data_IF_398864166542
#
_entry.id   IF_398864166542
#
_cell.length_a   1.000
_cell.length_b   1.000
_cell.length_c   1.000
_cell.angle_alpha   90.00
_cell.angle_beta   90.00
_cell.angle_gamma   90.00
#
_symmetry.space_group_name_H-M   'P 1'
#
loop_
_entity.id
_entity.type
_entity.pdbx_description
1 polymer ?
#
# COMPACT_ATOMS: atom_id res chain seq x y z
N UNK A 1 -16.04 18.13 28.10
CA UNK A 1 -14.89 19.72 27.46
C UNK A 1 -15.87 19.70 26.47
N UNK A 2 -17.12 20.54 26.44
CA UNK A 2 -17.84 21.18 25.13
C UNK A 2 -16.67 21.96 24.69
N UNK A 3 -16.59 21.33 23.23
CA UNK A 3 -15.95 22.03 22.10
C UNK A 3 -16.88 23.07 21.90
N UNK A 4 -16.01 24.61 21.74
CA UNK A 4 -16.50 25.54 21.40
C UNK A 4 -16.95 25.34 19.74
N UNK A 5 -18.29 25.93 19.56
CA UNK A 5 -19.19 25.61 18.62
C UNK A 5 -18.26 26.17 17.10
N UNK A 6 -17.35 26.93 17.00
CA UNK A 6 -16.67 27.30 15.95
C UNK A 6 -15.82 26.39 15.73
N UNK A 7 -15.37 25.24 16.59
CA UNK A 7 -14.03 24.54 16.32
C UNK A 7 -14.93 22.94 15.78
N UNK A 8 -16.21 22.59 16.85
CA UNK A 8 -17.00 21.99 15.46
C UNK A 8 -17.59 22.47 14.18
N UNK A 9 -17.86 23.61 13.90
CA UNK A 9 -18.19 24.19 12.68
C UNK A 9 -16.90 24.20 11.39
N UNK A 10 -15.85 24.64 11.76
CA UNK A 10 -14.50 24.52 10.88
C UNK A 10 -14.10 23.00 10.84
N UNK A 11 -14.63 22.57 11.68
CA UNK A 11 -14.04 20.57 11.65
C UNK A 11 -14.89 20.07 10.74
N UNK A 12 -15.91 19.85 10.72
CA UNK A 12 -17.23 19.82 9.88
C UNK A 12 -17.15 19.88 8.32
N UNK A 13 -16.79 21.07 8.07
CA UNK A 13 -16.57 21.64 6.79
C UNK A 13 -15.57 21.13 6.38
N UNK A 14 -14.31 21.09 7.15
CA UNK A 14 -12.71 20.49 6.67
C UNK A 14 -13.31 18.91 6.45
N UNK A 15 -13.87 17.94 7.00
CA UNK A 15 -14.76 16.68 6.76
C UNK A 15 -14.93 16.91 5.67
N UNK A 16 -16.28 17.84 5.26
CA UNK A 16 -17.17 17.60 4.42
C UNK A 16 -16.06 18.05 2.75
N UNK A 17 -15.61 18.83 2.55
CA UNK A 17 -14.22 19.09 1.81
C UNK A 17 -13.56 18.17 1.39
N UNK A 18 -12.84 17.56 2.59
CA UNK A 18 -12.45 16.40 2.18
C UNK A 18 -12.95 14.93 1.57
N UNK A 19 -13.77 14.90 1.89
CA UNK A 19 -14.88 13.78 1.15
C UNK A 19 -15.55 13.83 0.35
N UNK A 20 -15.67 15.36 -0.10
CA UNK A 20 -15.66 16.05 -1.81
C UNK A 20 -14.51 15.69 -2.26
N UNK A 21 -13.40 16.28 -2.10
CA UNK A 21 -12.23 15.61 -3.13
C UNK A 21 -11.85 14.26 -3.30
N UNK A 22 -12.15 13.69 -2.03
CA UNK A 22 -11.80 12.22 -2.26
C UNK A 22 -12.64 11.22 -3.46
N UNK A 23 -14.04 11.95 -3.46
CA UNK A 23 -15.36 11.60 -4.51
C UNK A 23 -14.30 12.10 -5.71
N UNK A 24 -14.47 13.58 -5.70
CA UNK A 24 -13.54 13.79 -7.40
C UNK A 24 -12.83 12.84 -7.66
N UNK A 25 -11.51 12.42 -6.73
CA UNK A 25 -10.28 12.01 -7.26
C UNK A 25 -11.16 10.69 -7.62
N UNK A 26 -11.62 10.47 -6.69
CA UNK A 26 -12.22 8.56 -6.72
C UNK A 26 -12.85 8.28 -7.84
N UNK A 27 -13.26 9.03 -8.59
CA UNK A 27 -14.49 9.43 -9.98
C UNK A 27 -13.42 9.44 -10.85
N UNK A 28 -12.37 10.22 -10.83
CA UNK A 28 -11.92 10.38 -12.25
C UNK A 28 -10.94 9.12 -12.40
N UNK A 29 -9.99 8.93 -10.75
CA UNK A 29 -9.25 7.27 -11.60
C UNK A 29 -9.96 6.36 -11.82
N UNK A 30 -11.26 6.18 -11.28
CA UNK A 30 -12.22 5.10 -11.82
C UNK A 30 -12.53 5.35 -13.28
N UNK A 31 -12.81 6.28 -13.77
CA UNK A 31 -12.94 7.00 -15.25
C UNK A 31 -11.99 6.94 -16.29
N UNK A 32 -10.58 6.92 -15.68
CA UNK A 32 -9.36 6.47 -16.13
C UNK A 32 -9.13 5.35 -16.54
N UNK A 33 -9.29 4.80 -15.27
CA UNK A 33 -9.14 2.36 -15.56
C UNK A 33 -10.22 2.21 -16.09
N UNK A 34 -11.29 2.90 -16.25
CA UNK A 34 -12.13 2.10 -16.33
C UNK A 34 -12.14 1.49 -18.16
N UNK A 35 -11.98 3.50 -18.56
CA UNK A 35 -11.29 3.22 -20.17
C UNK A 35 -10.33 2.45 -20.62
N UNK A 36 -8.89 2.37 -19.46
CA UNK A 36 -7.71 2.14 -19.52
C UNK A 36 -7.72 0.62 -20.08
N UNK A 37 -8.74 -0.15 -19.49
CA UNK A 37 -9.25 -1.76 -19.14
C UNK A 37 -10.12 -2.12 -20.20
N UNK A 38 -10.69 -1.30 -20.18
CA UNK A 38 -11.97 -1.32 -20.87
C UNK A 38 -12.03 -2.59 -22.44
N UNK A 39 -10.77 -1.43 -23.08
CA UNK A 39 -10.45 -2.10 -24.87
C UNK A 39 -9.64 -3.88 -24.24
N UNK A 40 -8.93 -3.71 -23.36
CA UNK A 40 -8.15 -4.98 -22.99
C UNK A 40 -8.88 -5.79 -22.64
N UNK A 41 -10.14 -5.97 -21.60
CA UNK A 41 -10.87 -6.80 -21.06
C UNK A 41 -11.86 -7.17 -22.51
N UNK A 42 -12.67 -6.17 -23.10
CA UNK A 42 -13.36 -6.77 -24.13
C UNK A 42 -12.87 -8.04 -25.25
N UNK A 43 -11.54 -8.46 -25.14
CA UNK A 43 -10.69 -8.83 -25.83
C UNK A 43 -10.67 -10.54 -25.42
N UNK A 44 -10.69 -10.12 -23.91
CA UNK A 44 -11.65 -11.86 -23.37
C UNK A 44 -12.36 -12.67 -23.34
N UNK A 45 -13.50 -12.32 -23.75
CA UNK A 45 -14.56 -12.31 -24.52
C UNK A 45 -15.51 -12.81 -22.70
N UNK A 46 -15.10 -12.10 -22.01
CA UNK A 46 -15.48 -13.14 -20.14
C UNK A 46 -16.61 -11.88 -19.85
N UNK A 47 -17.60 -12.39 -18.89
CA UNK A 47 -18.37 -12.07 -18.54
C UNK A 47 -18.06 -10.61 -17.63
N UNK A 48 -18.76 -9.23 -17.58
CA UNK A 48 -19.08 -7.98 -17.66
C UNK A 48 -18.89 -8.03 -16.04
N UNK A 49 -19.66 -8.76 -15.06
CA UNK A 49 -19.24 -8.50 -13.62
C UNK A 49 -17.53 -8.83 -13.46
N UNK A 50 -17.36 -9.38 -13.88
CA UNK A 50 -15.84 -9.76 -13.36
C UNK A 50 -14.93 -8.68 -13.84
N UNK A 51 -15.30 -7.30 -14.80
CA UNK A 51 -14.68 -6.27 -14.96
C UNK A 51 -14.89 -5.37 -13.85
N UNK A 52 -16.47 -5.32 -13.60
CA UNK A 52 -16.78 -4.40 -12.38
C UNK A 52 -16.14 -4.56 -10.84
N UNK A 53 -15.95 -6.22 -10.86
CA UNK A 53 -15.11 -6.83 -9.67
C UNK A 53 -13.53 -6.38 -9.69
N UNK A 54 -13.48 -6.57 -10.91
CA UNK A 54 -11.96 -5.41 -10.83
C UNK A 54 -11.77 -4.04 -10.52
N UNK A 55 -12.51 -3.33 -11.38
CA UNK A 55 -12.76 -2.15 -11.19
C UNK A 55 -13.13 -1.47 -9.67
N UNK A 56 -13.73 -2.32 -9.02
CA UNK A 56 -13.93 -1.95 -7.77
C UNK A 56 -13.05 -2.07 -7.12
N UNK A 57 -12.17 -3.53 -6.66
CA UNK A 57 -10.79 -3.23 -6.24
C UNK A 57 -9.60 -2.50 -6.52
N UNK A 58 -9.76 -2.25 -7.38
CA UNK A 58 -8.92 -1.47 -8.41
C UNK A 58 -8.71 0.06 -8.00
N UNK A 59 -9.91 0.59 -7.66
CA UNK A 59 -10.62 1.71 -7.18
C UNK A 59 -9.78 2.13 -5.65
N UNK A 60 -10.23 0.95 -5.17
CA UNK A 60 -9.95 0.80 -3.32
C UNK A 60 -8.31 0.93 -3.88
N UNK A 61 -7.74 0.29 -4.26
CA UNK A 61 -6.48 0.42 -4.07
C UNK A 61 -5.67 2.05 -4.64
N UNK A 62 -6.51 2.25 -5.84
CA UNK A 62 -6.29 3.60 -6.43
C UNK A 62 -6.45 4.57 -5.21
N UNK A 63 -7.51 4.66 -3.97
CA UNK A 63 -7.27 5.30 -3.37
C UNK A 63 -6.79 5.27 -2.11
N UNK A 64 -5.71 4.81 -1.70
CA UNK A 64 -4.87 4.25 -0.93
C UNK A 64 -3.61 5.61 -1.36
N UNK A 65 -3.21 5.14 -3.00
CA UNK A 65 -2.22 5.84 -3.44
C UNK A 65 -2.60 7.23 -3.50
N UNK A 66 -3.91 8.22 -3.87
CA UNK A 66 -4.12 9.40 -3.99
C UNK A 66 -4.33 10.26 -2.78
N UNK A 67 -5.16 9.49 -1.60
CA UNK A 67 -5.73 9.17 -0.31
C UNK A 67 -4.52 10.99 0.52
N UNK A 68 -3.97 10.29 0.34
CA UNK A 68 -2.14 11.51 1.13
C UNK A 68 -2.63 12.76 1.02
N UNK A 69 -2.21 12.18 -0.42
CA UNK A 69 -1.81 13.79 -1.27
C UNK A 69 -3.11 14.74 -1.16
N UNK A 70 -4.03 14.06 -1.30
CA UNK A 70 -5.79 14.89 -1.81
C UNK A 70 -6.25 15.37 0.15
N UNK A 71 -6.13 14.53 0.96
CA UNK A 71 -6.01 15.19 2.18
C UNK A 71 -4.94 16.26 2.78
N UNK A 72 -4.00 16.06 2.14
CA UNK A 72 -2.87 17.60 2.46
C UNK A 72 -3.41 18.78 1.98
N UNK A 73 -4.24 18.17 0.13
CA UNK A 73 -4.86 19.76 -0.21
C UNK A 73 -6.02 20.24 0.14
N UNK A 74 -6.87 19.52 1.00
CA UNK A 74 -8.26 19.72 1.54
C UNK A 74 -7.77 21.31 2.34
N UNK A 75 -6.76 21.35 3.00
CA UNK A 75 -6.61 22.48 3.95
C UNK A 75 -6.94 23.96 3.40
N UNK A 76 -6.11 24.17 1.63
CA UNK A 76 -5.65 24.81 1.56
C UNK A 76 -7.60 25.68 0.49
N UNK A 77 -8.26 24.47 0.39
CA UNK A 77 -9.41 24.54 0.08
C UNK A 77 -10.81 24.67 0.62
N UNK A 78 -10.81 24.49 1.82
CA UNK A 78 -11.51 24.86 3.31
C UNK A 78 -10.89 26.75 3.12
N UNK A 79 -9.77 27.12 3.26
CA UNK A 79 -9.72 28.28 3.60
C UNK A 79 -10.42 29.21 2.97
N UNK A 80 -9.53 28.37 0.73
CA UNK A 80 -10.98 29.59 -0.39
C UNK A 80 -12.19 29.55 -0.22
N UNK A 81 -12.97 28.41 0.36
CA UNK A 81 -14.10 27.78 0.36
C UNK A 81 -15.00 29.22 1.27
N UNK A 82 -14.07 29.31 3.02
CA UNK A 82 -14.38 30.13 4.01
C UNK A 82 -14.20 31.84 3.33
N UNK A 83 -13.17 31.64 2.63
CA UNK A 83 -13.11 33.11 2.17
C UNK A 83 -14.08 33.48 1.09
N UNK A 84 -14.60 32.61 0.18
CA UNK A 84 -15.38 32.85 -0.63
C UNK A 84 -16.85 32.85 -0.52
N UNK A 85 -17.14 32.65 1.01
CA UNK A 85 -18.40 33.00 1.38
C UNK A 85 -18.18 34.16 2.77
N UNK A 86 -17.13 34.89 2.67
CA UNK A 86 -16.75 35.89 3.61
C UNK A 86 -16.71 35.16 5.34
N UNK A 87 -16.54 34.06 5.24
CA UNK A 87 -16.61 33.56 6.75
C UNK A 87 -15.38 33.60 7.54
N UNK A 88 -14.27 33.72 6.53
CA UNK A 88 -13.09 33.55 6.82
C UNK A 88 -12.26 35.17 7.83
N UNK A 89 -13.14 35.99 6.43
CA UNK A 89 -13.27 37.86 7.54
C UNK A 89 -14.07 37.82 8.25
N UNK A 90 -14.99 36.97 8.64
CA UNK A 90 -15.90 36.89 9.54
C UNK A 90 -14.85 37.05 11.16
N UNK A 91 -14.17 35.44 11.05
CA UNK A 91 -13.66 34.71 12.00
C UNK A 91 -12.78 35.92 12.49
N UNK A 92 -11.84 36.48 11.49
CA UNK A 92 -10.65 37.42 11.73
C UNK A 92 -11.40 38.71 12.13
N UNK A 93 -12.17 39.22 12.19
CA UNK A 93 -12.50 40.35 12.56
C UNK A 93 -13.58 39.92 14.15
N UNK A 94 -13.79 38.85 14.08
CA UNK A 94 -14.15 38.52 15.55
C UNK A 94 -13.21 38.21 16.61
N UNK A 95 -11.66 38.56 16.33
CA UNK A 95 -10.57 38.38 17.01
C UNK A 95 -9.68 36.80 17.04
N UNK A 96 -10.69 36.17 16.36
CA UNK A 96 -9.79 34.91 16.42
C UNK A 96 -8.58 35.06 15.09
N UNK A 97 -7.71 34.60 16.15
CA UNK A 97 -5.90 34.61 15.55
C UNK A 97 -5.69 33.44 14.27
N UNK A 98 -4.80 34.07 12.83
CA UNK A 98 -4.51 33.75 12.25
C UNK A 98 -4.09 32.54 12.77
N UNK A 99 -3.22 32.28 13.84
CA UNK A 99 -2.51 30.93 14.05
C UNK A 99 -3.45 29.72 14.78
N UNK A 100 -4.87 30.10 15.76
CA UNK A 100 -5.55 29.55 15.84
C UNK A 100 -6.19 28.60 14.73
N UNK A 101 -6.85 29.24 13.57
CA UNK A 101 -7.31 28.65 12.48
C UNK A 101 -6.45 27.53 11.61
N UNK A 102 -5.04 27.94 11.57
CA UNK A 102 -4.25 27.29 11.26
C UNK A 102 -4.03 26.20 12.16
N UNK A 103 -3.72 26.19 13.49
CA UNK A 103 -3.80 24.81 14.20
C UNK A 103 -4.84 24.01 14.37
N UNK A 104 -5.81 25.45 14.19
CA UNK A 104 -6.79 24.30 14.13
C UNK A 104 -7.43 22.69 12.85
N UNK A 105 -7.22 23.72 11.93
CA UNK A 105 -7.49 23.17 10.66
C UNK A 105 -5.79 21.95 10.44
N UNK A 106 -5.00 22.46 10.94
CA UNK A 106 -3.99 21.41 10.97
C UNK A 106 -3.95 19.94 11.79
N UNK A 107 -4.45 19.98 13.12
CA UNK A 107 -5.32 19.22 13.79
C UNK A 107 -6.52 18.40 13.32
N UNK A 108 -7.58 18.99 12.77
CA UNK A 108 -8.25 18.37 11.67
C UNK A 108 -7.68 17.50 10.60
N UNK A 109 -6.89 18.05 10.16
CA UNK A 109 -5.92 17.26 9.15
C UNK A 109 -5.40 15.49 9.44
N UNK A 110 -4.82 15.87 10.82
CA UNK A 110 -4.10 15.05 11.30
C UNK A 110 -5.07 13.93 12.00
N UNK A 111 -5.99 14.28 12.26
CA UNK A 111 -7.18 13.13 13.27
C UNK A 111 -7.79 12.47 11.89
N UNK A 112 -8.25 13.55 10.92
CA UNK A 112 -8.79 12.69 9.63
C UNK A 112 -8.14 11.72 9.07
N UNK A 113 -7.08 12.28 9.12
CA UNK A 113 -5.44 11.11 8.08
C UNK A 113 -5.24 9.95 8.91
N UNK A 114 -5.27 10.17 10.25
CA UNK A 114 -5.23 9.08 11.02
C UNK A 114 -6.45 8.22 10.59
N UNK A 115 -7.37 8.36 11.26
CA UNK A 115 -8.83 7.56 11.29
C UNK A 115 -8.78 6.84 9.85
N UNK A 116 -9.48 7.58 9.03
CA UNK A 116 -9.17 7.17 7.37
C UNK A 116 -8.15 6.53 7.03
N UNK A 117 -6.90 7.07 6.87
CA UNK A 117 -5.56 6.90 6.44
C UNK A 117 -5.19 5.34 6.94
N UNK A 118 -5.54 4.92 8.14
CA UNK A 118 -5.33 3.90 8.65
C UNK A 118 -6.21 2.68 8.42
N UNK A 119 -7.37 2.98 8.36
CA UNK A 119 -8.47 1.95 7.62
C UNK A 119 -8.16 2.07 6.47
N UNK A 120 -7.85 2.57 5.69
CA UNK A 120 -7.52 2.54 4.20
C UNK A 120 -6.18 1.92 3.85
N UNK A 121 -5.58 1.95 4.47
CA UNK A 121 -4.28 0.84 4.86
C UNK A 121 -4.40 -0.50 5.30
N UNK A 122 -5.41 -0.73 6.36
CA UNK A 122 -5.10 -1.89 6.44
C UNK A 122 -6.05 -2.47 5.44
N UNK A 123 -7.27 -1.97 4.90
CA UNK A 123 -7.87 -2.01 3.58
C UNK A 123 -6.99 -2.50 2.15
N UNK A 124 -6.22 -1.76 2.26
CA UNK A 124 -5.26 -1.93 0.66
C UNK A 124 -4.85 -3.23 0.46
N UNK A 125 -4.12 -3.85 1.32
CA UNK A 125 -3.27 -5.46 0.94
C UNK A 125 -4.44 -5.76 0.02
N UNK A 126 -5.30 -6.35 0.68
CA UNK A 126 -6.78 -7.22 0.27
C UNK A 126 -7.30 -6.62 -1.20
N UNK A 127 -7.46 -5.59 -1.20
CA UNK A 127 -8.09 -4.51 -2.43
C UNK A 127 -7.14 -4.97 -3.61
N UNK A 128 -5.57 -4.76 -3.16
CA UNK A 128 -4.71 -4.69 -4.47
C UNK A 128 -4.39 -6.41 -4.57
N UNK A 129 -4.67 -7.02 -4.41
CA UNK A 129 -4.80 -8.44 -4.21
C UNK A 129 -5.68 -9.15 -4.92
N UNK A 130 -7.10 -8.24 -4.26
CA UNK A 130 -8.19 -9.32 -5.17
C UNK A 130 -8.46 -8.19 -6.79
N UNK A 131 -7.92 -6.69 -6.74
CA UNK A 131 -7.67 -6.51 -8.25
C UNK A 131 -6.82 -7.54 -9.15
N UNK A 132 -5.68 -7.81 -8.47
CA UNK A 132 -4.82 -8.83 -9.55
C UNK A 132 -5.30 -9.81 -9.58
N UNK A 133 -6.02 -10.65 -8.57
CA UNK A 133 -6.23 -12.14 -8.57
C UNK A 133 -7.32 -11.54 -9.80
N UNK A 134 -8.28 -10.76 -9.35
CA UNK A 134 -9.82 -11.06 -10.69
C UNK A 134 -9.19 -10.55 -12.38
N UNK A 135 -7.95 -9.73 -12.45
CA UNK A 135 -7.28 -9.63 -13.25
C UNK A 135 -7.07 -10.34 -14.62
N UNK A 136 -5.61 -11.11 -13.34
CA UNK A 136 -4.51 -12.22 -14.19
C UNK A 136 -5.62 -13.28 -14.18
N UNK A 137 -6.29 -13.82 -13.17
CA UNK A 137 -6.49 -15.16 -13.06
C UNK A 137 -8.30 -15.48 -14.22
N UNK A 138 -9.40 -14.48 -13.32
CA UNK A 138 -10.64 -14.86 -13.71
C UNK A 138 -10.52 -13.89 -15.30
N UNK A 139 -10.12 -12.73 -15.40
CA UNK A 139 -10.40 -12.26 -16.97
C UNK A 139 -8.90 -12.79 -17.57
N UNK A 140 -7.71 -12.56 -17.69
CA UNK A 140 -7.15 -12.69 -18.66
C UNK A 140 -6.39 -14.21 -19.13
N UNK A 141 -7.19 -15.20 -18.00
CA UNK A 141 -6.64 -16.65 -17.96
C UNK A 141 -5.09 -16.60 -18.67
N UNK A 142 -4.20 -16.38 -18.07
CA UNK A 142 -2.86 -16.41 -17.79
C UNK A 142 -2.53 -17.93 -17.25
N UNK A 143 -3.15 -18.94 -17.90
CA UNK A 143 -3.06 -20.59 -17.87
C UNK A 143 -3.15 -20.84 -16.39
N UNK A 144 -3.73 -22.27 -16.88
CA UNK A 144 -4.44 -23.19 -15.90
C UNK A 144 -3.41 -23.62 -14.50
N UNK A 145 -4.26 -24.25 -13.42
CA UNK A 145 -3.62 -25.14 -12.26
C UNK A 145 -2.96 -24.36 -11.14
N UNK A 146 -3.34 -23.23 -10.47
CA UNK A 146 -2.78 -22.99 -9.73
C UNK A 146 -4.28 -22.71 -8.60
N UNK A 147 -4.50 -23.08 -7.72
CA UNK A 147 -5.27 -22.82 -6.31
C UNK A 147 -4.65 -22.22 -5.17
N UNK A 148 -4.40 -20.82 -5.01
CA UNK A 148 -4.12 -20.44 -3.77
C UNK A 148 -5.22 -20.70 -2.73
N UNK A 149 -4.65 -21.68 -2.07
CA UNK A 149 -5.38 -21.70 -0.25
C UNK A 149 -4.78 -21.75 0.86
N UNK A 150 -5.05 -20.93 1.73
CA UNK A 150 -4.32 -19.98 2.96
C UNK A 150 -2.76 -19.64 2.84
N UNK A 151 -2.56 -18.92 1.92
CA UNK A 151 -0.93 -18.82 1.24
C UNK A 151 -0.07 -19.98 1.23
N UNK A 152 -0.94 -21.11 0.26
CA UNK A 152 -0.12 -22.10 -0.28
C UNK A 152 -0.23 -21.98 -1.61
N UNK A 153 0.55 -22.32 -2.43
CA UNK A 153 0.56 -23.16 -3.92
C UNK A 153 0.46 -24.87 -4.06
N UNK A 154 -0.79 -24.88 -4.86
CA UNK A 154 -0.96 -26.12 -5.22
C UNK A 154 -0.32 -26.07 -6.59
N UNK A 155 0.17 -27.13 -6.96
CA UNK A 155 0.47 -27.54 -8.20
C UNK A 155 0.41 -29.14 -8.85
N UNK A 156 0.06 -29.33 -9.85
CA UNK A 156 -0.22 -30.53 -10.33
C UNK A 156 0.96 -30.45 -11.63
N UNK A 157 1.97 -31.48 -11.51
CA UNK A 157 2.56 -31.84 -12.22
C UNK A 157 2.28 -33.27 -13.29
N UNK A 158 2.88 -33.38 -13.86
CA UNK A 158 2.45 -34.67 -14.91
C UNK A 158 2.64 -36.08 -13.81
N UNK A 159 3.18 -36.50 -12.79
CA UNK A 159 4.00 -37.08 -12.04
C UNK A 159 3.57 -36.96 -10.59
N UNK A 160 3.53 -35.51 -10.10
CA UNK A 160 3.47 -34.90 -8.96
C UNK A 160 2.15 -34.46 -7.99
N UNK A 161 2.29 -33.90 -7.27
CA UNK A 161 1.45 -32.99 -6.57
C UNK A 161 2.83 -32.26 -5.56
N UNK A 162 2.63 -30.65 -5.49
CA UNK A 162 3.43 -29.76 -4.56
C UNK A 162 2.25 -28.87 -4.37
N UNK A 163 2.23 -28.96 -2.82
CA UNK A 163 1.63 -28.03 -1.73
C UNK A 163 2.97 -27.34 -1.44
N UNK A 164 3.30 -25.80 -1.32
CA UNK A 164 3.83 -24.95 -0.75
C UNK A 164 3.27 -23.68 -0.34
N UNK A 165 4.37 -22.84 0.48
CA UNK A 165 3.83 -21.62 0.61
C UNK A 165 5.44 -20.78 0.11
N UNK A 166 5.01 -20.01 -1.26
CA UNK A 166 5.99 -19.48 -1.86
C UNK A 166 6.24 -17.97 -0.82
N UNK A 167 7.41 -17.62 -0.16
CA UNK A 167 8.03 -16.74 0.46
C UNK A 167 8.43 -15.41 -0.78
N UNK A 168 8.66 -15.56 -2.02
CA UNK A 168 9.19 -14.49 -2.64
C UNK A 168 8.25 -14.27 -4.01
N UNK A 169 8.35 -13.36 -4.71
CA UNK A 169 6.97 -13.10 -5.76
C UNK A 169 7.57 -13.79 -7.21
N UNK A 170 8.51 -14.46 -7.18
CA UNK A 170 9.67 -15.32 -8.31
C UNK A 170 9.48 -16.58 -7.84
N UNK A 171 9.03 -17.27 -6.32
CA UNK A 171 8.73 -18.57 -6.51
C UNK A 171 10.84 -19.13 -6.35
N UNK A 172 11.08 -18.55 -5.81
CA UNK A 172 12.37 -18.82 -5.61
C UNK A 172 12.78 -19.73 -4.16
N UNK A 173 12.10 -19.32 -3.62
CA UNK A 173 12.01 -19.90 -2.22
C UNK A 173 10.59 -20.49 -1.48
N UNK A 174 10.50 -21.74 -0.72
CA UNK A 174 8.98 -22.19 -1.04
C UNK A 174 9.20 -22.78 1.07
N UNK A 175 8.16 -22.27 1.29
CA UNK A 175 8.44 -22.79 3.05
C UNK A 175 6.86 -24.35 2.87
N UNK A 176 7.30 -24.65 4.12
CA UNK A 176 6.44 -26.01 4.17
C UNK A 176 5.52 -26.62 2.83
N UNK A 177 6.88 -27.39 2.51
CA UNK A 177 6.66 -28.03 1.18
C UNK A 177 6.51 -29.76 1.13
N UNK A 178 5.34 -30.14 0.78
CA UNK A 178 5.02 -31.11 0.55
C UNK A 178 4.75 -31.55 -1.09
N UNK A 179 5.34 -32.57 -1.65
CA UNK A 179 5.75 -33.51 -2.62
C UNK A 179 5.29 -34.72 -2.67
N UNK A 180 4.43 -34.89 -3.58
CA UNK A 180 3.95 -36.37 -3.36
C UNK A 180 3.65 -36.66 -5.24
N UNK A 181 4.65 -37.82 -5.01
CA UNK A 181 4.62 -38.46 -6.11
C UNK A 181 4.04 -39.35 -6.52
N UNK A 182 3.39 -39.45 -7.73
CA UNK A 182 1.66 -40.46 -8.08
C UNK A 182 2.49 -41.70 -9.43
N UNK A 183 2.16 -42.71 -9.70
CA UNK A 183 2.18 -43.25 -10.73
C UNK A 183 1.17 -43.80 -11.11
N UNK A 184 0.28 -43.35 -12.22
CA UNK A 184 -1.16 -44.70 -12.83
C UNK A 184 -2.09 -44.59 -11.03
N UNK A 185 -2.33 -43.22 -10.81
CA UNK A 185 -3.02 -43.61 -9.64
C UNK A 185 -2.37 -43.86 -7.95
N UNK A 186 -1.23 -44.91 -7.82
CA UNK A 186 -0.76 -44.96 -7.04
C UNK A 186 0.76 -44.27 -6.79
N UNK A 187 0.61 -44.09 -4.80
CA UNK A 187 1.17 -43.02 -4.33
C UNK A 187 3.05 -43.84 -4.10
N UNK A 188 3.76 -42.91 -4.35
CA UNK A 188 5.12 -43.88 -4.58
C UNK A 188 6.02 -43.30 -3.57
N UNK A 189 5.89 -41.71 -4.04
CA UNK A 189 6.52 -41.09 -2.42
C UNK A 189 6.00 -39.71 -2.62
N UNK A 190 6.29 -39.45 -0.73
CA UNK A 190 6.00 -37.98 -0.13
C UNK A 190 7.68 -37.66 -0.18
N UNK A 191 7.43 -36.34 0.24
CA UNK A 191 8.35 -35.44 0.76
C UNK A 191 7.84 -34.26 1.27
N UNK A 192 8.56 -34.27 2.49
CA UNK A 192 8.00 -32.95 3.05
C UNK A 192 9.25 -32.25 3.62
N UNK A 193 9.34 -31.31 3.09
CA UNK A 193 10.18 -30.24 3.56
C UNK A 193 9.79 -28.91 4.53
N UNK A 194 10.57 -28.35 5.28
CA UNK A 194 10.18 -26.89 6.38
C UNK A 194 10.57 -26.20 5.20
N UNK A 195 12.01 -25.76 4.18
CA UNK A 195 12.39 -24.73 3.46
C UNK A 195 12.71 -25.50 1.96
N UNK A 196 12.39 -24.74 1.16
CA UNK A 196 13.17 -25.04 -0.04
C UNK A 196 13.59 -23.68 -0.49
N UNK A 197 15.15 -23.33 -1.48
CA UNK A 197 15.75 -22.54 -1.83
C UNK A 197 16.05 -22.91 -3.75
N UNK A 198 15.76 -22.56 -4.49
CA UNK A 198 16.35 -22.51 -6.04
C UNK A 198 17.65 -21.71 -6.05
N UNK A 199 18.67 -22.60 -6.29
CA UNK A 199 20.14 -22.37 -6.71
C UNK A 199 20.71 -23.08 -8.06
N UNK A 200 21.51 -22.59 -9.00
CA UNK A 200 22.11 -23.26 -9.97
C UNK A 200 20.81 -23.95 -10.32
N UNK A 201 20.06 -23.92 -11.01
CA UNK A 201 18.89 -24.95 -11.55
C UNK A 201 18.82 -25.88 -11.02
N UNK A 202 18.82 -25.77 -9.63
CA UNK A 202 18.26 -27.36 -9.11
C UNK A 202 17.38 -26.65 -7.69
N UNK A 203 16.57 -27.51 -6.60
CA UNK A 203 16.17 -27.22 -5.83
C UNK A 203 16.98 -28.34 -4.51
N UNK A 204 17.15 -27.01 -3.65
CA UNK A 204 17.44 -27.58 -2.35
C UNK A 204 16.70 -27.55 -1.09
N UNK A 205 16.08 -28.77 -0.60
CA UNK A 205 15.50 -28.73 0.63
C UNK A 205 16.20 -28.66 1.82
N UNK A 206 15.56 -28.37 3.01
CA UNK A 206 16.16 -28.33 4.45
C UNK A 206 14.92 -28.80 5.13
N UNK A 207 15.82 -30.10 6.61
CA UNK A 207 15.09 -30.74 7.11
C UNK A 207 13.91 -31.23 6.33
N UNK A 208 13.95 -32.57 5.75
CA UNK A 208 13.37 -33.19 4.87
C UNK A 208 12.71 -34.51 5.59
N UNK A 209 11.84 -34.72 5.35
CA UNK A 209 11.19 -36.05 5.59
C UNK A 209 10.74 -37.11 4.31
N UNK A 210 11.70 -38.03 4.16
CA UNK A 210 11.23 -38.62 2.83
C UNK A 210 10.46 -39.85 3.28
N UNK A 211 9.15 -40.65 2.60
CA UNK A 211 8.44 -42.41 2.50
C UNK A 211 8.30 -42.37 1.11
N UNK A 212 9.01 -43.86 1.16
CA UNK A 212 8.75 -44.12 -0.14
C UNK A 212 8.20 -45.76 -0.09
N UNK A 213 7.50 -46.24 -1.00
CA UNK A 213 6.74 -46.88 -1.11
C UNK A 213 7.65 -48.30 -1.12
N UNK A 214 8.92 -48.42 -1.87
CA UNK A 214 9.71 -49.64 -1.87
C UNK A 214 10.76 -49.86 -0.14
N UNK A 215 9.85 -48.95 0.69
CA UNK A 215 10.49 -49.10 1.82
C UNK A 215 9.46 -49.10 3.10
N UNK A 216 8.04 -49.44 2.66
CA UNK A 216 6.30 -49.33 3.33
C UNK A 216 6.48 -48.04 3.70
N UNK A 217 6.88 -46.65 3.73
CA UNK A 217 6.63 -45.39 3.62
C UNK A 217 7.08 -45.37 5.26
N UNK A 218 8.24 -45.88 5.51
CA UNK A 218 9.20 -45.66 6.72
C UNK A 218 9.71 -44.58 6.53
N UNK A 219 9.55 -43.61 8.07
CA UNK A 219 9.74 -41.90 7.78
C UNK A 219 11.50 -42.08 7.71
N UNK A 220 12.38 -41.39 6.57
CA UNK A 220 13.48 -41.25 7.02
C UNK A 220 13.91 -39.57 6.48
N UNK A 221 14.95 -38.91 7.40
CA UNK A 221 15.17 -37.70 7.98
C UNK A 221 16.38 -37.04 7.80
N UNK A 222 16.56 -35.94 6.62
CA UNK A 222 17.51 -35.56 6.01
C UNK A 222 17.78 -34.28 6.12
N UNK A 223 18.72 -33.71 6.45
CA UNK A 223 19.29 -31.91 6.82
C UNK A 223 19.26 -31.07 5.86
N UNK A 224 19.87 -32.22 4.44
CA UNK A 224 19.20 -31.04 3.48
C UNK A 224 19.20 -32.11 2.56
N UNK A 225 18.65 -31.63 1.46
CA UNK A 225 17.99 -32.90 0.60
C UNK A 225 18.62 -32.20 -1.38
N UNK A 226 19.11 -32.39 -1.93
CA UNK A 226 18.81 -31.71 -3.67
C UNK A 226 17.74 -32.66 -4.12
N UNK A 227 16.92 -31.69 -4.41
CA UNK A 227 15.61 -32.13 -5.49
C UNK A 227 16.03 -31.94 -6.54
N UNK A 228 16.25 -32.81 -8.01
CA UNK A 228 15.92 -32.52 -9.16
C UNK A 228 14.60 -32.20 -9.56
N UNK A 229 14.18 -31.17 -8.96
CA UNK A 229 12.54 -31.37 -9.61
C UNK A 229 12.54 -30.55 -11.14
N UNK A 230 11.08 -30.96 -11.85
CA UNK A 230 11.90 -30.24 -13.34
C UNK A 230 10.92 -28.33 -12.89
N UNK A 231 10.43 -28.65 -11.93
CA UNK A 231 9.69 -26.78 -11.53
C UNK A 231 10.60 -25.64 -11.20
N UNK A 232 10.66 -24.75 -12.17
CA UNK A 232 11.53 -23.30 -12.17
C UNK A 232 10.62 -22.62 -10.96
N UNK A 233 11.33 -21.66 -10.91
CA UNK A 233 10.72 -20.47 -9.84
C UNK A 233 9.70 -19.91 -10.67
N UNK A 234 9.63 -19.52 -11.98
CA UNK A 234 8.95 -18.57 -12.73
C UNK A 234 8.07 -19.11 -13.31
N UNK A 235 7.81 -20.48 -12.97
CA UNK A 235 6.50 -21.74 -13.05
C UNK A 235 5.63 -21.50 -11.59
N UNK A 236 6.46 -21.10 -10.30
CA UNK A 236 5.60 -20.82 -9.20
C UNK A 236 5.17 -20.13 -8.37
N UNK A 237 5.08 -18.54 -9.17
CA UNK A 237 4.33 -17.88 -8.64
C UNK A 237 3.21 -17.34 -9.60
N UNK A 238 1.96 -17.82 -9.62
CA UNK A 238 1.37 -17.16 -10.19
C UNK A 238 1.20 -15.46 -10.78
N UNK A 239 1.19 -14.87 -9.95
CA UNK A 239 0.97 -13.65 -9.33
C UNK A 239 2.03 -12.87 -8.42
N UNK A 240 3.00 -12.31 -9.45
CA UNK A 240 4.19 -11.16 -8.83
C UNK A 240 3.22 -10.34 -7.95
N UNK A 241 2.94 -10.48 -6.23
CA UNK A 241 2.91 -9.07 -5.98
C UNK A 241 3.69 -8.10 -5.58
N UNK A 242 3.68 -6.73 -6.48
CA UNK A 242 4.95 -6.18 -6.15
C UNK A 242 5.26 -5.62 -4.40
N UNK A 243 6.18 -5.42 -4.08
CA UNK A 243 6.50 -5.14 -2.42
C UNK A 243 5.65 -4.35 -2.02
N UNK A 244 5.13 -3.17 -2.69
CA UNK A 244 4.02 -2.42 -2.00
C UNK A 244 2.97 -2.76 -1.70
N UNK A 245 2.60 -3.60 -2.48
CA UNK A 245 0.87 -4.47 -1.89
C UNK A 245 1.11 -5.13 -0.60
N UNK A 246 2.19 -5.85 -0.01
CA UNK A 246 2.30 -6.53 1.17
C UNK A 246 1.97 -5.73 2.26
N UNK A 247 1.03 -6.46 2.92
CA UNK A 247 0.55 -5.97 4.51
C UNK A 247 1.88 -5.59 5.11
N UNK A 248 1.84 -4.91 6.25
CA UNK A 248 2.62 -4.83 7.94
C UNK A 248 3.59 -6.06 7.76
N UNK A 249 2.63 -7.03 8.05
CA UNK A 249 2.97 -8.36 8.72
C UNK A 249 3.63 -8.93 7.97
N UNK A 250 3.29 -9.42 6.59
CA UNK A 250 3.83 -9.96 5.33
C UNK A 250 5.39 -9.29 5.32
N UNK A 251 5.33 -7.79 5.08
CA UNK A 251 6.63 -7.23 4.89
C UNK A 251 7.57 -7.46 6.11
N UNK A 252 7.27 -7.43 7.68
CA UNK A 252 8.25 -7.72 8.82
C UNK A 252 8.71 -9.11 8.71
N UNK A 253 7.75 -10.65 8.25
CA UNK A 253 8.18 -11.78 8.39
C UNK A 253 9.29 -12.00 7.21
N UNK A 254 8.38 -11.09 6.16
CA UNK A 254 9.73 -10.87 4.74
C UNK A 254 10.79 -10.30 5.35
N UNK A 255 11.40 -9.19 6.03
CA UNK A 255 12.03 -8.67 6.32
C UNK A 255 13.03 -9.66 7.78
N UNK A 256 12.21 -10.13 8.69
CA UNK A 256 13.03 -10.89 9.21
C UNK A 256 13.53 -12.56 8.59
N UNK A 257 13.16 -12.98 7.63
CA UNK A 257 13.55 -14.14 6.78
C UNK A 257 14.84 -13.43 6.28
N UNK A 258 15.07 -12.21 5.05
CA UNK A 258 15.91 -11.84 4.93
C UNK A 258 17.22 -11.77 5.20
N UNK A 259 17.26 -11.33 6.46
CA UNK A 259 17.66 -10.88 7.45
C UNK A 259 18.63 -12.01 7.50
N UNK A 260 17.93 -13.00 8.08
CA UNK A 260 18.37 -14.57 8.88
C UNK A 260 18.83 -15.26 7.74
N UNK A 261 18.62 -14.98 6.18
CA UNK A 261 19.05 -15.82 4.89
C UNK A 261 20.20 -14.81 4.29
N UNK A 262 20.99 -13.70 4.82
CA UNK A 262 21.92 -12.54 4.60
C UNK A 262 21.48 -11.73 3.07
N UNK A 263 20.21 -12.09 2.78
CA UNK A 263 20.27 -10.94 1.42
C UNK A 263 19.76 -9.63 2.06
N UNK A 264 20.19 -8.79 0.29
CA UNK A 264 19.51 -7.77 0.81
C UNK A 264 18.32 -7.50 0.83
N UNK A 265 17.65 -7.08 1.91
CA UNK A 265 16.18 -6.27 2.93
C UNK A 265 16.08 -5.03 2.62
N UNK A 266 16.88 -3.80 1.83
CA UNK A 266 16.74 -2.66 2.06
C UNK A 266 15.53 -2.19 1.51
N UNK A 267 14.74 -2.90 0.57
CA UNK A 267 13.36 -2.22 0.03
C UNK A 267 12.66 -2.50 1.18
N UNK A 268 12.34 -3.67 1.22
CA UNK A 268 11.55 -3.97 2.70
C UNK A 268 11.21 -3.08 3.97
N UNK A 269 12.49 -2.84 4.50
CA UNK A 269 12.74 -1.85 5.22
C UNK A 269 12.06 -0.35 5.18
N UNK A 270 12.09 -0.20 3.88
CA UNK A 270 12.26 0.95 3.23
C UNK A 270 10.05 0.89 2.98
N UNK A 271 9.58 0.02 2.40
CA UNK A 271 8.31 -0.47 2.20
C UNK A 271 7.64 0.37 3.66
N UNK A 272 8.16 -1.13 4.48
CA UNK A 272 7.62 -0.48 5.84
C UNK A 272 7.28 0.65 6.67
N UNK A 273 8.69 1.40 6.33
CA UNK A 273 8.78 2.67 7.22
C UNK A 273 7.80 3.83 5.97
N UNK A 274 7.79 3.17 4.75
CA UNK A 274 6.86 4.76 4.28
C UNK A 274 5.62 4.11 4.82
N UNK A 275 4.44 2.71 5.26
CA UNK A 275 3.56 2.49 5.28
C UNK A 275 3.25 2.60 7.03
N UNK A 276 4.75 3.01 7.54
CA UNK A 276 4.17 3.77 8.63
C UNK A 276 3.97 5.49 8.92
N UNK A 277 4.60 5.91 7.73
CA UNK A 277 4.87 7.50 7.00
C UNK A 277 3.71 7.85 6.97
N UNK A 278 2.69 6.66 5.78
CA UNK A 278 1.16 7.05 5.19
C UNK A 278 0.69 8.27 5.76
N UNK A 279 0.23 7.49 7.22
CA UNK A 279 -1.03 8.23 7.63
C UNK A 279 -0.75 9.78 8.07
N UNK A 280 0.44 10.19 8.08
CA UNK A 280 0.98 11.58 8.61
C UNK A 280 1.51 12.38 7.48
N UNK A 281 1.62 11.73 6.05
CA UNK A 281 1.81 12.61 4.88
C UNK A 281 0.76 13.47 5.36
N UNK A 282 -0.41 13.32 4.73
CA UNK A 282 -1.72 14.30 4.78
C UNK A 282 -1.06 15.50 5.85
N UNK A 283 -0.97 15.71 6.97
CA UNK A 283 -0.47 16.49 7.72
C UNK A 283 0.82 17.46 7.02
N UNK A 284 1.49 16.93 6.99
CA UNK A 284 2.86 17.52 6.05
C UNK A 284 2.81 18.83 4.89
N UNK A 285 1.77 17.80 4.09
CA UNK A 285 1.64 18.05 3.01
C UNK A 285 0.44 19.43 2.80
N UNK A 286 -0.38 19.35 4.19
CA UNK A 286 -1.27 20.40 4.17
C UNK A 286 -1.15 21.26 5.69
N UNK A 287 -0.48 21.10 6.28
CA UNK A 287 0.05 22.21 6.99
C UNK A 287 0.76 23.37 6.54
N UNK A 288 2.07 23.53 5.99
CA UNK A 288 2.51 24.62 5.28
C UNK A 288 2.02 25.14 4.13
N UNK A 289 0.88 24.81 3.35
CA UNK A 289 0.47 25.54 2.46
C UNK A 289 -0.53 26.44 2.91
N UNK A 290 -0.95 25.51 3.43
CA UNK A 290 -2.53 26.38 4.54
C UNK A 290 -1.94 27.61 5.33
N UNK A 291 -0.96 27.09 6.04
CA UNK A 291 -0.47 28.29 6.89
C UNK A 291 0.15 30.27 5.59
N UNK A 292 0.90 29.15 4.80
CA UNK A 292 1.45 30.39 3.70
C UNK A 292 0.02 30.88 3.23
N UNK A 293 -1.20 30.01 2.85
CA UNK A 293 -2.66 30.86 2.53
C UNK A 293 -2.62 31.92 3.83
N UNK A 294 -2.83 31.61 5.00
CA UNK A 294 -3.75 32.49 6.03
C UNK A 294 -2.85 33.82 6.22
N UNK A 295 -1.28 33.22 6.31
CA UNK A 295 -0.18 34.09 6.53
C UNK A 295 -0.33 35.41 5.46
N UNK A 296 -0.31 35.22 4.03
CA UNK A 296 -0.70 36.13 3.40
C UNK A 296 -1.88 36.36 3.02
N UNK A 297 -2.94 35.98 3.66
CA UNK A 297 -4.36 36.60 3.10
C UNK A 297 -5.06 38.35 3.55
N UNK A 298 -5.15 38.36 2.41
CA UNK A 298 -5.68 39.93 2.89
C UNK A 298 -7.26 39.70 1.81
N UNK A 299 -8.17 40.73 2.79
CA UNK A 299 -9.53 40.58 1.89
C UNK A 299 -9.99 40.82 0.59
N UNK A 300 -9.07 42.12 0.13
CA UNK A 300 -8.58 42.43 -1.68
C UNK A 300 -8.04 41.79 -2.27
N UNK A 301 -7.10 40.87 -2.11
CA UNK A 301 -6.75 40.02 -2.69
C UNK A 301 -6.20 38.15 -2.56
N UNK A 302 -7.39 37.54 -2.78
CA UNK A 302 -7.56 36.10 -2.35
C UNK A 302 -6.89 35.07 -3.09
N UNK A 303 -6.70 35.53 -4.58
CA UNK A 303 -6.15 34.93 -5.50
C UNK A 303 -4.50 34.49 -5.50
N UNK A 304 -4.01 35.55 -4.83
CA UNK A 304 -2.22 35.51 -4.46
C UNK A 304 -1.80 34.48 -3.79
N UNK A 305 -2.79 34.32 -2.11
CA UNK A 305 -2.37 33.66 -1.58
C UNK A 305 -2.91 32.23 -1.67
N UNK A 306 -3.98 32.21 -2.33
CA UNK A 306 -4.40 30.94 -2.84
C UNK A 306 -2.95 30.24 -3.84
N UNK A 307 -3.25 31.23 -5.14
CA UNK A 307 -1.72 30.03 -6.04
C UNK A 307 -0.53 29.62 -5.46
N UNK A 308 -0.36 30.98 -4.09
CA UNK A 308 1.04 30.48 -3.08
C UNK A 308 0.92 29.65 -2.66
N UNK A 309 -0.31 29.41 -1.89
CA UNK A 309 -0.58 28.07 -0.86
C UNK A 309 0.31 26.67 -2.09
N UNK A 310 -0.93 26.72 -3.10
CA UNK A 310 -1.02 26.11 -3.75
C UNK A 310 0.63 25.36 -5.03
N UNK A 311 1.16 26.72 -4.76
CA UNK A 311 2.40 26.09 -5.54
C UNK A 311 3.25 25.50 -4.38
N UNK A 312 3.46 25.80 -3.09
CA UNK A 312 4.20 25.25 -1.98
C UNK A 312 3.46 23.89 -1.79
N UNK A 313 2.46 23.95 -2.15
CA UNK A 313 1.58 22.30 -1.88
C UNK A 313 2.57 21.29 -3.11
N UNK A 314 2.49 21.72 -4.40
CA UNK A 314 3.13 21.29 -5.30
C UNK A 314 4.58 20.99 -5.57
N UNK A 315 5.47 22.06 -4.72
CA UNK A 315 7.07 22.19 -4.48
C UNK A 315 6.78 20.44 -3.31
N UNK A 316 6.15 20.98 -1.73
CA UNK A 316 6.38 19.70 -1.05
C UNK A 316 5.72 18.10 -1.43
N UNK A 317 4.99 18.12 -2.21
CA UNK A 317 4.73 17.16 -3.20
C UNK A 317 5.94 16.40 -3.76
N UNK A 318 6.30 17.03 -4.83
CA UNK A 318 7.11 16.68 -5.81
C UNK A 318 8.60 16.16 -4.65
N UNK A 319 8.77 16.89 -3.68
CA UNK A 319 10.12 16.31 -2.98
C UNK A 319 9.73 15.49 -2.14
N UNK A 320 8.44 15.55 -1.86
CA UNK A 320 8.10 14.39 -0.94
C UNK A 320 8.13 12.60 -1.80
N UNK A 321 7.33 12.60 -2.88
CA UNK A 321 7.61 12.49 -4.09
C UNK A 321 9.56 11.61 -4.48
N UNK A 322 10.08 12.46 -4.29
CA UNK A 322 11.58 12.60 -4.42
C UNK A 322 12.40 11.70 -3.20
N UNK A 323 11.44 11.91 -2.20
CA UNK A 323 12.32 11.28 -0.84
C UNK A 323 11.81 9.97 -0.71
N UNK A 324 10.46 9.50 -1.51
CA UNK A 324 10.01 7.98 -1.08
C UNK A 324 10.70 7.46 -2.25
N UNK A 325 11.04 7.94 -3.71
CA UNK A 325 12.14 7.14 -4.33
C UNK A 325 13.82 6.59 -3.96
N UNK A 326 14.40 7.60 -3.42
CA UNK A 326 15.45 7.79 -2.77
C UNK A 326 15.43 6.99 -1.54
N UNK A 327 14.53 6.88 -0.90
CA UNK A 327 14.30 5.36 0.23
C UNK A 327 14.03 4.57 -0.25
N UNK A 328 13.05 4.22 -1.31
CA UNK A 328 12.88 2.79 -1.57
C UNK A 328 14.34 2.25 -2.63
N UNK A 329 15.55 3.15 -2.96
CA UNK A 329 16.43 3.16 -3.30
C UNK A 329 17.81 2.33 -2.17
N UNK A 330 16.90 2.75 -1.07
CA UNK A 330 18.21 2.34 0.22
C UNK A 330 18.79 3.14 0.64
N UNK A 331 18.40 4.93 0.29
CA UNK A 331 18.82 5.56 1.10
C UNK A 331 18.23 6.08 2.20
N UNK A 332 18.67 5.15 3.20
CA UNK A 332 17.66 5.69 4.60
C UNK A 332 17.53 7.27 5.22
N UNK A 333 18.43 7.83 4.53
CA UNK A 333 18.55 9.44 5.13
C UNK A 333 17.71 9.90 4.89
N UNK A 334 17.12 9.71 3.19
CA UNK A 334 15.60 10.21 3.01
C UNK A 334 14.56 9.85 3.97
N UNK A 335 14.57 8.57 4.60
CA UNK A 335 13.50 8.41 5.21
C UNK A 335 13.44 9.75 6.54
N UNK A 336 15.04 9.06 7.26
CA UNK A 336 15.02 10.27 8.28
C UNK A 336 14.68 11.99 8.47
N UNK A 337 15.12 12.11 7.01
CA UNK A 337 14.68 13.64 6.94
C UNK A 337 13.03 13.89 6.36
N UNK A 338 12.58 13.00 5.82
CA UNK A 338 10.98 12.75 5.68
C UNK A 338 10.11 12.49 7.14
N UNK A 339 10.91 11.55 7.96
CA UNK A 339 9.98 11.89 9.33
C UNK A 339 10.33 13.27 10.29
N UNK A 340 11.32 13.73 10.14
CA UNK A 340 12.19 14.60 10.72
C UNK A 340 10.82 16.13 10.24
N UNK A 341 10.94 16.13 9.03
CA UNK A 341 9.63 17.14 8.20
C UNK A 341 8.51 16.83 8.75
N UNK A 342 8.06 15.86 8.86
CA UNK A 342 6.31 15.46 9.37
C UNK A 342 6.62 16.13 11.06
N UNK A 343 7.72 15.65 11.77
CA UNK A 343 7.67 15.72 12.97
C UNK A 343 7.54 17.57 13.22
N UNK A 344 8.54 18.40 12.59
CA UNK A 344 8.03 19.69 12.61
C UNK A 344 7.01 20.10 12.43
N UNK A 345 6.09 19.56 11.46
CA UNK A 345 5.16 19.83 11.04
C UNK A 345 4.06 20.05 12.35
N UNK A 346 4.29 18.62 12.93
CA UNK A 346 3.78 18.15 14.32
C UNK A 346 3.46 19.01 15.20
N UNK A 347 5.10 19.35 15.60
CA UNK A 347 5.42 20.15 16.41
C UNK A 347 4.38 22.12 16.45
N UNK A 348 4.55 22.23 15.04
CA UNK A 348 4.18 23.32 14.54
C UNK A 348 2.79 23.70 14.48
N UNK A 349 2.04 22.35 14.73
CA UNK A 349 0.55 22.27 14.92
C UNK A 349 0.13 22.35 16.38
N UNK A 350 0.61 21.71 16.79
CA UNK A 350 0.41 21.29 18.26
C UNK A 350 0.62 22.43 19.46
N UNK A 351 1.94 22.95 19.17
CA UNK A 351 2.87 23.72 19.95
C UNK A 351 2.39 25.41 19.77
N UNK A 352 1.49 26.01 20.45
CA UNK A 352 1.67 27.62 20.11
C UNK A 352 2.71 28.13 20.33
N UNK A 353 3.61 27.99 20.90
CA UNK A 353 4.73 29.18 21.10
C UNK A 353 6.07 28.78 20.15
N UNK A 354 6.19 28.35 19.30
CA UNK A 354 7.32 27.91 17.81
C UNK A 354 6.94 28.74 17.04
N UNK A 355 6.35 29.87 17.21
CA UNK A 355 6.30 31.31 16.28
C UNK A 355 5.77 32.52 16.27
#
# INVERSE_FOLDING_TARGET
MFMKIYKKYLLADLIKINLLLLFIFSSFYFLVDFFDKLGEFLSFKKPFYLFLDYIFWKSLTNLYEFFPFVCGLSGIILFLWLTRTGELLGFLSLGFSKKELISLTGKGICVFALLLGLAISILFPKAAFLSLYTWDYRIAEKREQYLVFNEQIFIRGPDFYLIAKPLEPKGEYLQDILLVFINKEELKKIIWAKEGFYKSEKWFLKEVITQEENKNFSPEFFKNLEANLSIKPETLVMVEKPLKFLSLKELFERYKFLKMVKRPYKEEVAEIFLKVIYPFLPLFLGFFPTMIFIKNYTPSQVIIPFFKGLIWYFILLTFCLFLQTLLRKGIFVAGILLSFLIFISFLSCFFKKIW
#
